data_IF_360313651380
#
_entry.id   IF_360313651380
#
_cell.length_a   1.000
_cell.length_b   1.000
_cell.length_c   1.000
_cell.angle_alpha   90.00
_cell.angle_beta   90.00
_cell.angle_gamma   90.00
#
_symmetry.space_group_name_H-M   'P 1'
#
loop_
_entity.id
_entity.type
_entity.pdbx_description
1 polymer ?
#
# COMPACT_ATOMS: atom_id res chain seq x y z
N UNK A 1 -8.02 67.47 41.10
CA UNK A 1 -7.31 68.26 39.50
C UNK A 1 -6.84 67.52 39.14
N UNK A 2 -7.48 67.21 37.86
CA UNK A 2 -7.16 67.28 36.12
C UNK A 2 -6.43 65.82 35.49
N UNK A 3 -6.52 64.93 35.01
CA UNK A 3 -7.57 65.47 33.95
C UNK A 3 -6.84 64.12 32.69
N UNK A 4 -8.12 63.06 32.62
CA UNK A 4 -8.15 62.48 31.15
C UNK A 4 -8.58 63.35 30.15
N UNK A 5 -8.30 62.65 29.10
CA UNK A 5 -8.57 61.64 28.18
C UNK A 5 -8.57 61.55 26.73
N UNK A 6 -8.17 60.35 25.75
CA UNK A 6 -8.57 60.52 24.51
C UNK A 6 -7.56 60.20 23.31
N UNK A 7 -7.65 59.87 22.16
CA UNK A 7 -8.30 58.49 21.61
C UNK A 7 -7.57 57.72 20.53
N UNK A 8 -7.93 56.58 20.69
CA UNK A 8 -8.76 55.64 19.21
C UNK A 8 -8.38 56.15 17.85
N UNK A 9 -7.61 54.83 17.17
CA UNK A 9 -8.37 54.10 16.03
C UNK A 9 -7.33 53.11 15.39
N UNK A 10 -7.71 52.18 15.27
CA UNK A 10 -7.41 50.98 14.15
C UNK A 10 -6.15 50.75 13.85
N UNK A 11 -5.77 49.30 13.45
CA UNK A 11 -6.62 47.86 13.27
C UNK A 11 -5.66 46.82 13.73
N UNK A 12 -6.09 45.69 13.94
CA UNK A 12 -5.96 44.65 13.58
C UNK A 12 -5.34 43.75 12.53
N UNK A 13 -5.28 42.42 13.11
CA UNK A 13 -5.46 40.91 13.14
C UNK A 13 -4.37 40.40 13.80
N UNK A 14 -4.76 39.30 14.48
CA UNK A 14 -4.07 38.22 14.54
C UNK A 14 -4.63 37.04 13.53
N UNK A 15 -3.06 36.79 13.46
CA UNK A 15 -3.12 35.67 11.66
C UNK A 15 -3.49 34.25 12.36
N UNK A 16 -5.16 34.16 12.13
CA UNK A 16 -6.12 32.76 12.55
C UNK A 16 -6.32 32.44 10.95
N UNK A 17 -5.81 31.95 11.00
CA UNK A 17 -6.31 31.42 9.11
C UNK A 17 -7.10 30.10 9.26
N UNK A 18 -8.73 30.48 9.51
CA UNK A 18 -9.61 29.53 8.69
C UNK A 18 -9.83 30.14 7.67
N UNK A 19 -9.91 29.06 6.97
CA UNK A 19 -10.36 29.12 5.22
C UNK A 19 -11.48 28.20 5.12
N UNK A 20 -12.70 28.67 5.33
CA UNK A 20 -14.16 28.15 4.52
C UNK A 20 -13.77 28.07 3.11
N UNK A 21 -14.14 26.34 2.83
CA UNK A 21 -14.31 26.94 1.53
C UNK A 21 -15.71 26.62 1.45
N UNK A 22 -16.28 27.07 0.50
CA UNK A 22 -17.83 27.20 0.03
C UNK A 22 -17.84 25.84 -0.98
N UNK A 23 -19.13 25.17 -0.81
CA UNK A 23 -19.65 24.07 -1.29
C UNK A 23 -20.01 25.28 -3.05
N UNK A 24 -19.32 24.46 -4.40
CA UNK A 24 -19.85 24.82 -5.46
C UNK A 24 -20.93 23.37 -5.66
N UNK A 25 -22.20 23.71 -5.72
CA UNK A 25 -23.39 22.91 -6.23
C UNK A 25 -22.75 23.01 -7.51
N UNK A 26 -22.56 21.44 -8.58
CA UNK A 26 -22.67 20.74 -9.61
C UNK A 26 -22.10 21.81 -11.09
N UNK A 27 -21.35 21.12 -11.60
CA UNK A 27 -21.26 21.30 -13.29
C UNK A 27 -20.36 20.65 -13.61
N UNK A 28 -20.49 19.08 -14.63
CA UNK A 28 -19.88 18.41 -15.20
C UNK A 28 -18.14 17.66 -15.33
N UNK A 29 -18.05 16.92 -14.86
CA UNK A 29 -16.33 15.81 -14.75
C UNK A 29 -16.42 15.79 -16.37
N UNK A 30 -15.28 16.77 -16.99
CA UNK A 30 -14.47 16.78 -17.76
C UNK A 30 -14.15 15.44 -18.14
N UNK A 31 -13.81 14.91 -19.68
CA UNK A 31 -13.29 13.93 -19.71
C UNK A 31 -11.82 13.46 -19.86
N UNK A 32 -10.76 14.65 -19.31
CA UNK A 32 -9.53 14.02 -19.23
C UNK A 32 -9.03 13.61 -18.10
N UNK A 33 -9.79 13.60 -17.34
CA UNK A 33 -9.53 12.88 -15.86
C UNK A 33 -9.28 11.22 -16.14
N UNK A 34 -10.46 10.81 -16.80
CA UNK A 34 -10.54 9.75 -17.14
C UNK A 34 -9.16 9.07 -17.79
N UNK A 35 -8.98 10.12 -18.94
CA UNK A 35 -7.45 9.70 -19.87
C UNK A 35 -6.39 9.68 -18.91
N UNK A 36 -6.17 10.53 -18.01
CA UNK A 36 -4.78 10.37 -17.19
C UNK A 36 -4.55 8.85 -16.05
N UNK A 37 -5.76 8.00 -15.91
CA UNK A 37 -5.24 7.21 -15.06
C UNK A 37 -5.24 6.10 -15.99
N UNK A 38 -5.66 5.80 -17.36
CA UNK A 38 -5.41 4.50 -18.45
C UNK A 38 -4.14 4.71 -18.71
N UNK A 39 -3.76 5.79 -19.62
CA UNK A 39 -2.43 6.14 -19.20
C UNK A 39 -1.25 5.83 -18.58
N UNK A 40 -1.51 5.56 -16.98
CA UNK A 40 -0.18 5.73 -16.69
C UNK A 40 -0.15 4.00 -16.10
N UNK A 41 -1.26 3.05 -15.76
CA UNK A 41 -1.68 1.64 -16.25
C UNK A 41 -1.11 1.12 -17.38
N UNK A 42 -1.30 1.40 -18.47
CA UNK A 42 -1.03 1.38 -20.06
C UNK A 42 0.43 1.54 -19.54
N UNK A 43 1.27 2.67 -19.39
CA UNK A 43 2.84 2.87 -18.91
C UNK A 43 3.79 1.81 -18.16
N UNK A 44 2.77 1.28 -17.18
CA UNK A 44 2.91 0.68 -16.16
C UNK A 44 3.95 -0.94 -17.08
N UNK A 45 2.46 -1.61 -17.40
CA UNK A 45 2.26 -2.74 -18.26
C UNK A 45 3.49 -3.00 -19.62
N UNK A 46 3.52 -1.73 -20.00
CA UNK A 46 4.98 -1.78 -21.33
C UNK A 46 6.24 -2.13 -20.86
N UNK A 47 6.40 -1.26 -19.50
CA UNK A 47 7.96 -1.58 -18.93
C UNK A 47 8.06 -3.00 -18.87
N UNK A 48 7.15 -3.38 -18.14
CA UNK A 48 7.20 -5.29 -17.87
C UNK A 48 7.24 -6.13 -19.05
N UNK A 49 6.92 -6.04 -19.91
CA UNK A 49 6.81 -6.40 -21.23
C UNK A 49 7.78 -6.64 -21.57
N UNK A 50 8.54 -5.03 -21.98
CA UNK A 50 9.91 -4.71 -22.21
C UNK A 50 11.04 -5.73 -21.55
N UNK A 51 11.05 -6.20 -20.35
CA UNK A 51 12.00 -6.65 -19.40
C UNK A 51 11.71 -8.21 -19.72
N UNK A 52 10.67 -8.79 -19.95
CA UNK A 52 10.15 -9.79 -20.18
C UNK A 52 11.07 -10.86 -21.53
N UNK A 53 10.96 -9.80 -22.56
CA UNK A 53 12.09 -10.36 -24.21
C UNK A 53 13.76 -10.07 -23.84
N UNK A 54 14.32 -9.27 -22.89
CA UNK A 54 15.33 -9.15 -22.90
C UNK A 54 16.26 -10.00 -22.31
N UNK A 55 15.84 -11.24 -21.45
CA UNK A 55 16.38 -12.11 -20.50
C UNK A 55 16.12 -13.03 -21.66
N UNK A 56 15.52 -13.25 -22.73
CA UNK A 56 15.58 -14.85 -23.41
C UNK A 56 16.16 -15.02 -24.61
N UNK A 57 17.44 -13.63 -24.79
CA UNK A 57 18.62 -13.73 -26.14
C UNK A 57 20.01 -13.99 -25.14
N UNK A 58 20.64 -14.78 -24.98
CA UNK A 58 21.87 -15.15 -24.72
C UNK A 58 21.75 -17.24 -24.78
N UNK A 59 22.05 -17.67 -25.53
CA UNK A 59 23.25 -18.71 -25.63
C UNK A 59 23.45 -19.46 -27.17
N UNK A 60 25.47 -19.51 -26.51
CA UNK A 60 25.40 -20.65 -27.72
C UNK A 60 27.09 -20.46 -28.17
N UNK A 61 27.67 -21.60 -27.89
CA UNK A 61 29.26 -21.21 -27.87
C UNK A 61 29.74 -22.77 -28.64
N UNK A 62 30.73 -22.50 -29.95
CA UNK A 62 31.30 -23.30 -31.05
C UNK A 62 32.80 -23.50 -30.44
N UNK A 63 33.20 -24.97 -31.02
CA UNK A 63 34.19 -25.71 -30.11
C UNK A 63 35.45 -25.55 -31.26
N UNK A 64 37.00 -25.28 -31.25
CA UNK A 64 38.04 -25.93 -31.98
C UNK A 64 39.09 -25.43 -31.29
N UNK A 65 39.12 -23.85 -30.64
CA UNK A 65 40.75 -23.41 -30.38
C UNK A 65 41.13 -23.85 -28.65
N UNK A 66 40.24 -24.99 -28.10
CA UNK A 66 40.03 -24.88 -26.83
C UNK A 66 41.05 -25.26 -25.68
N UNK A 67 42.00 -26.18 -26.24
CA UNK A 67 42.68 -26.59 -25.10
C UNK A 67 43.99 -26.11 -24.88
N UNK A 68 44.56 -25.21 -25.31
CA UNK A 68 45.80 -24.58 -25.17
C UNK A 68 45.40 -22.80 -24.49
N UNK A 69 44.00 -22.57 -24.88
CA UNK A 69 43.29 -21.07 -24.51
C UNK A 69 43.34 -21.54 -23.20
N UNK A 70 42.68 -22.83 -22.50
CA UNK A 70 42.22 -23.19 -21.56
C UNK A 70 42.90 -23.46 -20.34
N UNK A 71 44.35 -23.85 -20.62
CA UNK A 71 44.96 -24.24 -19.78
C UNK A 71 45.25 -22.76 -19.12
N UNK A 72 45.92 -21.57 -20.08
CA UNK A 72 45.91 -20.15 -19.85
C UNK A 72 45.24 -19.38 -19.14
N UNK A 73 43.66 -19.69 -19.26
CA UNK A 73 42.78 -19.62 -19.03
C UNK A 73 42.20 -19.91 -17.42
N UNK A 74 42.63 -21.26 -17.58
CA UNK A 74 42.68 -21.87 -16.41
C UNK A 74 43.42 -21.46 -15.25
N UNK A 75 44.51 -21.25 -15.96
CA UNK A 75 45.40 -20.64 -14.99
C UNK A 75 45.22 -18.92 -14.16
N UNK A 76 45.07 -18.33 -15.16
CA UNK A 76 44.16 -17.15 -15.02
C UNK A 76 43.02 -16.82 -14.38
N UNK A 77 42.10 -18.01 -14.70
CA UNK A 77 40.84 -18.14 -13.52
C UNK A 77 41.19 -18.43 -12.33
N UNK A 78 42.39 -18.84 -11.82
CA UNK A 78 42.37 -19.94 -10.86
C UNK A 78 43.54 -18.62 -10.10
N UNK A 79 44.12 -17.63 -10.62
CA UNK A 79 44.92 -16.39 -9.98
C UNK A 79 43.54 -15.33 -9.98
N UNK A 80 42.28 -15.01 -10.61
CA UNK A 80 41.26 -14.05 -10.68
C UNK A 80 40.15 -14.85 -9.35
N UNK A 81 40.35 -16.02 -9.92
CA UNK A 81 39.58 -17.02 -8.71
C UNK A 81 40.31 -16.78 -7.01
N UNK A 82 41.86 -16.37 -6.98
CA UNK A 82 42.30 -16.47 -5.89
C UNK A 82 41.87 -14.98 -5.38
N UNK A 83 42.29 -13.77 -6.34
CA UNK A 83 42.05 -12.21 -6.58
C UNK A 83 40.33 -12.12 -6.18
N UNK A 84 39.41 -12.73 -6.55
CA UNK A 84 38.10 -12.94 -6.35
C UNK A 84 37.65 -13.27 -4.79
N UNK A 85 38.54 -14.37 -4.43
CA UNK A 85 38.26 -14.40 -2.91
C UNK A 85 38.95 -13.96 -1.83
N UNK A 86 40.09 -13.11 -2.09
CA UNK A 86 41.05 -12.88 -1.20
C UNK A 86 40.20 -10.94 -1.16
N UNK A 87 39.51 -10.45 -2.38
CA UNK A 87 39.01 -9.79 -2.78
C UNK A 87 37.27 -10.51 -1.59
N UNK A 88 36.87 -11.12 -1.95
CA UNK A 88 36.00 -11.58 -1.18
C UNK A 88 35.26 -11.63 0.41
N UNK A 89 36.94 -12.50 0.64
CA UNK A 89 37.83 -12.32 2.18
C UNK A 89 38.21 -11.16 3.00
N UNK A 90 38.18 -10.19 2.11
CA UNK A 90 38.35 -8.58 2.73
C UNK A 90 36.91 -7.54 2.56
N UNK A 91 36.58 -8.27 1.69
CA UNK A 91 34.66 -7.93 1.43
C UNK A 91 33.99 -8.73 2.44
N UNK A 92 34.61 -9.59 3.16
CA UNK A 92 34.02 -10.64 4.36
C UNK A 92 34.05 -9.61 5.88
N UNK A 93 34.78 -9.10 5.91
CA UNK A 93 35.12 -8.85 7.32
C UNK A 93 34.90 -6.93 6.99
N UNK A 94 34.40 -6.38 6.51
CA UNK A 94 34.16 -4.92 6.69
C UNK A 94 34.12 -4.05 8.00
N UNK A 95 33.28 -4.35 9.44
CA UNK A 95 32.89 -4.27 10.33
C UNK A 95 34.24 -4.42 11.00
N UNK A 96 34.81 -5.35 10.71
CA UNK A 96 36.24 -5.82 11.74
C UNK A 96 37.30 -4.89 11.26
N UNK A 97 37.56 -4.32 10.00
CA UNK A 97 38.45 -3.59 9.71
C UNK A 97 38.12 -1.95 10.12
N UNK A 98 37.08 -1.66 10.30
CA UNK A 98 37.00 -0.31 10.27
C UNK A 98 36.12 0.25 11.51
N UNK A 99 35.83 -0.53 12.60
CA UNK A 99 35.21 0.01 13.58
C UNK A 99 36.34 -0.09 14.42
N UNK A 100 37.31 0.69 14.25
CA UNK A 100 38.58 0.99 14.87
C UNK A 100 38.18 2.51 15.68
N UNK A 101 39.80 3.16 16.17
CA UNK A 101 39.80 4.38 16.62
C UNK A 101 40.34 4.99 18.03
N UNK A 102 40.67 6.01 18.20
CA UNK A 102 41.48 6.32 19.20
C UNK A 102 40.39 6.36 20.79
N UNK A 103 39.15 6.61 20.14
CA UNK A 103 37.89 6.59 21.35
C UNK A 103 37.59 5.26 21.83
N UNK A 104 38.23 4.02 20.80
CA UNK A 104 37.67 2.48 21.09
C UNK A 104 36.09 2.58 21.30
N UNK A 105 35.31 3.83 20.24
CA UNK A 105 33.71 3.80 20.54
C UNK A 105 33.41 2.36 19.38
N UNK A 106 33.86 2.12 18.66
CA UNK A 106 33.08 1.07 17.27
C UNK A 106 32.05 -0.26 18.26
N UNK A 107 32.58 -0.57 19.26
CA UNK A 107 31.41 -1.57 19.77
C UNK A 107 30.54 -0.76 19.54
N UNK A 108 30.10 0.62 20.73
CA UNK A 108 29.00 1.24 21.23
C UNK A 108 28.25 1.41 19.41
N UNK A 109 29.02 1.88 18.44
CA UNK A 109 28.16 2.44 17.44
C UNK A 109 28.11 1.36 16.61
N UNK A 110 28.48 -0.52 16.72
CA UNK A 110 27.85 -1.47 16.15
C UNK A 110 26.47 -1.80 16.85
N UNK A 111 26.98 -1.92 18.12
CA UNK A 111 25.88 -2.78 18.56
C UNK A 111 24.56 -1.33 18.52
N UNK A 112 24.86 -0.58 18.89
CA UNK A 112 23.20 0.56 18.59
C UNK A 112 22.65 0.18 16.76
N UNK A 113 23.89 0.09 15.74
CA UNK A 113 23.30 0.03 14.93
C UNK A 113 22.53 -1.37 14.47
N UNK A 114 22.85 -2.07 15.36
CA UNK A 114 21.75 -3.98 15.32
C UNK A 114 20.70 -3.15 15.92
N UNK A 115 20.40 -2.58 16.86
CA UNK A 115 19.20 -1.79 18.06
C UNK A 115 18.44 -1.18 17.07
N UNK A 116 18.72 -0.40 15.75
CA UNK A 116 18.52 0.30 14.82
C UNK A 116 17.30 -0.58 13.69
N UNK A 117 18.15 -1.65 13.65
CA UNK A 117 18.01 -2.79 12.75
C UNK A 117 16.42 -3.35 13.10
N UNK A 118 15.96 -3.37 14.76
CA UNK A 118 14.43 -3.71 14.93
C UNK A 118 13.56 -1.89 14.39
N UNK A 119 14.07 -1.20 14.28
CA UNK A 119 13.43 -0.22 14.15
C UNK A 119 12.83 -0.34 12.91
N UNK A 120 13.67 -0.37 11.72
CA UNK A 120 13.26 -0.28 10.44
C UNK A 120 12.15 -1.62 10.12
N UNK A 121 12.52 -2.91 10.76
CA UNK A 121 11.42 -3.79 11.00
C UNK A 121 9.92 -3.48 11.42
N UNK A 122 10.23 -2.50 12.36
CA UNK A 122 8.69 -1.69 12.37
C UNK A 122 8.17 -0.95 12.19
N UNK A 123 8.90 -0.05 11.09
CA UNK A 123 8.75 1.04 10.33
C UNK A 123 8.14 0.37 8.96
N UNK A 124 8.80 -0.78 8.33
CA UNK A 124 8.03 -1.57 7.31
C UNK A 124 6.60 -2.03 7.75
N UNK A 125 6.56 -2.40 8.76
CA UNK A 125 5.50 -3.07 9.32
C UNK A 125 4.09 -1.73 9.15
N UNK A 126 4.61 -0.85 9.97
CA UNK A 126 3.69 0.53 9.84
C UNK A 126 3.18 1.05 8.42
N UNK A 127 4.54 0.74 7.16
CA UNK A 127 3.64 1.46 5.78
C UNK A 127 3.28 0.53 5.11
N UNK A 128 3.46 -1.17 5.45
CA UNK A 128 2.60 -1.97 4.95
C UNK A 128 1.15 -2.09 5.53
N UNK A 129 1.46 -1.66 6.53
CA UNK A 129 -0.31 -1.29 7.06
C UNK A 129 -1.15 0.02 6.51
N UNK A 130 -0.61 0.85 6.47
CA UNK A 130 -1.05 2.09 5.94
C UNK A 130 -1.63 1.49 4.27
N UNK A 131 -0.70 0.88 3.63
CA UNK A 131 -0.97 0.19 2.11
C UNK A 131 -2.28 -0.41 2.25
N UNK A 132 -2.27 -1.04 3.48
CA UNK A 132 -3.62 -2.58 3.52
C UNK A 132 -4.68 -1.65 3.75
N UNK A 133 -4.38 -0.59 4.56
CA UNK A 133 -5.93 0.24 4.79
C UNK A 133 -6.61 1.20 3.53
N UNK A 134 -5.10 1.47 2.77
CA UNK A 134 -6.15 1.86 1.36
C UNK A 134 -6.47 0.96 0.30
N UNK A 135 -5.42 -0.06 0.39
CA UNK A 135 -6.28 -1.02 -0.47
C UNK A 135 -7.85 -1.49 0.25
N UNK A 136 -7.97 -1.58 1.58
CA UNK A 136 -9.39 -1.54 2.16
C UNK A 136 -10.23 -1.02 1.44
N UNK A 137 -9.54 0.40 2.16
CA UNK A 137 -10.78 1.95 1.11
C UNK A 137 -11.14 1.44 -0.47
N UNK A 138 -10.14 1.43 -1.14
CA UNK A 138 -10.27 0.95 -2.73
C UNK A 138 -11.36 -0.09 -2.85
N UNK A 139 -11.18 -1.49 -2.06
CA UNK A 139 -12.45 -2.47 -2.07
C UNK A 139 -13.64 -2.01 -1.91
N UNK A 140 -13.48 -1.13 -0.54
CA UNK A 140 -15.09 -0.99 -0.08
C UNK A 140 -15.51 0.07 -1.06
N UNK A 141 -14.36 1.01 -1.97
CA UNK A 141 -15.44 2.10 -2.77
C UNK A 141 -15.98 1.10 -3.83
N UNK A 142 -15.26 -0.03 -4.65
CA UNK A 142 -15.60 -0.39 -5.42
C UNK A 142 -16.47 -1.52 -5.28
N UNK A 143 -17.09 -1.65 -4.40
CA UNK A 143 -18.12 -3.07 -3.75
C UNK A 143 -19.26 -1.87 -3.66
N UNK A 144 -19.17 -0.11 -3.42
CA UNK A 144 -20.21 0.87 -3.53
C UNK A 144 -20.87 0.81 -4.72
N UNK A 145 -19.81 1.12 -5.53
CA UNK A 145 -19.49 1.56 -7.58
C UNK A 145 -20.74 -0.10 -7.94
N UNK A 146 -20.14 -1.06 -7.68
CA UNK A 146 -21.27 -2.03 -8.33
C UNK A 146 -22.36 -1.86 -7.41
N UNK A 147 -23.07 -1.47 -6.11
CA UNK A 147 -24.25 -1.68 -5.65
C UNK A 147 -25.00 -0.52 -6.54
N UNK A 148 -24.53 0.49 -6.52
CA UNK A 148 -24.94 1.50 -7.43
C UNK A 148 -25.70 0.99 -9.06
N UNK A 149 -24.43 0.53 -9.95
CA UNK A 149 -24.64 -0.36 -10.55
C UNK A 149 -25.99 -0.80 -10.47
N UNK A 150 -25.84 -1.69 -9.74
CA UNK A 150 -26.72 -2.74 -9.33
C UNK A 150 -28.82 -2.21 -9.06
N UNK A 151 -28.40 -1.02 -8.73
CA UNK A 151 -29.34 0.09 -8.75
C UNK A 151 -29.94 1.16 -9.87
N UNK A 152 -29.56 0.70 -11.05
CA UNK A 152 -29.50 0.96 -12.20
C UNK A 152 -30.77 0.96 -12.79
N UNK A 153 -31.29 2.08 -13.73
CA UNK A 153 -33.01 1.44 -14.08
C UNK A 153 -32.81 0.31 -15.13
N UNK A 154 -33.88 -0.54 -14.36
CA UNK A 154 -34.11 -1.91 -14.59
C UNK A 154 -35.20 -1.75 -16.40
N UNK A 155 -35.14 -0.09 -16.74
CA UNK A 155 -36.17 -0.24 -17.91
C UNK A 155 -35.11 0.33 -18.87
N UNK A 156 -35.34 0.02 -20.25
CA UNK A 156 -35.11 0.76 -21.49
C UNK A 156 -34.00 -0.65 -21.67
N UNK A 157 -33.48 -0.23 -22.96
CA UNK A 157 -32.88 -1.15 -23.83
C UNK A 157 -31.75 -1.78 -23.29
N UNK A 158 -30.94 -0.31 -22.51
CA UNK A 158 -29.64 -0.50 -21.77
C UNK A 158 -29.43 -1.38 -20.69
N UNK A 159 -30.73 -1.56 -19.92
CA UNK A 159 -30.71 -2.69 -18.55
C UNK A 159 -29.71 -3.36 -18.53
N UNK A 160 -29.43 -4.28 -19.35
CA UNK A 160 -28.87 -5.37 -19.18
C UNK A 160 -27.01 -5.16 -19.17
N UNK A 161 -26.70 -4.25 -19.76
CA UNK A 161 -25.18 -3.52 -19.42
C UNK A 161 -25.10 -3.05 -17.95
N UNK A 162 -26.26 -2.83 -17.55
CA UNK A 162 -26.20 -2.62 -16.08
C UNK A 162 -25.18 -4.04 -14.81
N UNK A 163 -25.90 -4.81 -15.41
CA UNK A 163 -25.05 -5.78 -14.86
C UNK A 163 -23.53 -6.39 -14.92
N UNK A 164 -23.19 -5.89 -16.37
CA UNK A 164 -22.40 -6.17 -16.89
C UNK A 164 -20.92 -5.18 -15.64
N UNK A 165 -21.68 -4.18 -15.98
CA UNK A 165 -20.97 -2.76 -15.07
C UNK A 165 -20.89 -3.12 -13.21
N UNK A 166 -21.98 -3.82 -12.95
CA UNK A 166 -21.83 -4.66 -11.83
C UNK A 166 -20.74 -5.69 -11.49
N UNK A 167 -20.87 -7.01 -12.42
CA UNK A 167 -20.25 -7.69 -11.83
C UNK A 167 -18.78 -7.04 -12.22
N UNK A 168 -18.06 -6.82 -13.11
CA UNK A 168 -17.04 -6.13 -13.32
C UNK A 168 -16.24 -5.03 -11.89
N UNK A 169 -17.10 -4.39 -11.60
CA UNK A 169 -16.94 -3.61 -10.38
C UNK A 169 -16.57 -4.79 -8.91
N UNK A 170 -17.72 -5.66 -9.18
CA UNK A 170 -17.90 -6.60 -7.87
C UNK A 170 -16.40 -7.55 -7.46
N UNK A 171 -15.88 -7.88 -9.22
CA UNK A 171 -15.11 -8.26 -9.30
C UNK A 171 -13.48 -7.65 -8.80
N UNK A 172 -13.30 -6.00 -9.49
CA UNK A 172 -12.13 -5.47 -9.04
C UNK A 172 -12.55 -5.28 -7.33
N UNK A 173 -13.22 -5.30 -6.98
CA UNK A 173 -13.54 -4.93 -5.18
C UNK A 173 -12.96 -6.23 -4.60
N UNK A 174 -13.16 -7.52 -4.99
CA UNK A 174 -12.86 -8.45 -4.54
C UNK A 174 -11.33 -8.74 -4.56
N UNK A 175 -10.61 -8.23 -6.15
CA UNK A 175 -8.69 -8.07 -6.10
C UNK A 175 -8.17 -7.41 -4.81
N UNK A 176 -8.86 -5.87 -4.89
CA UNK A 176 -8.14 -5.47 -3.94
C UNK A 176 -8.57 -5.75 -2.63
N UNK A 177 -9.43 -6.59 -2.24
CA UNK A 177 -9.67 -7.03 -0.99
C UNK A 177 -9.13 -8.15 -0.43
N UNK A 178 -8.32 -8.85 -1.50
CA UNK A 178 -7.39 -10.34 -0.97
C UNK A 178 -5.86 -9.41 -1.25
N UNK A 179 -5.37 -8.45 -1.99
CA UNK A 179 -4.62 -7.53 -1.56
C UNK A 179 -4.13 -7.19 -0.66
N UNK A 180 -5.20 -6.59 0.01
CA UNK A 180 -5.28 -6.10 2.06
C UNK A 180 -5.27 -7.11 2.65
N UNK A 181 -5.57 -8.73 2.11
CA UNK A 181 -5.45 -10.06 2.91
C UNK A 181 -4.11 -9.91 2.92
N UNK A 182 -3.03 -10.51 2.13
CA UNK A 182 -1.93 -10.71 1.72
C UNK A 182 -1.12 -9.44 1.98
N UNK A 183 -1.73 -8.12 2.23
CA UNK A 183 -0.63 -7.15 3.35
C UNK A 183 -1.08 -7.62 4.58
N UNK A 184 -2.17 -8.17 5.31
CA UNK A 184 -2.43 -8.00 6.83
C UNK A 184 -1.16 -9.44 7.00
N UNK A 185 -1.56 -10.64 6.50
CA UNK A 185 -0.51 -11.73 6.19
C UNK A 185 1.15 -11.33 6.60
N UNK A 186 1.39 -10.42 5.67
CA UNK A 186 2.80 -10.05 5.52
C UNK A 186 3.13 -9.81 6.69
N UNK A 187 2.36 -8.09 7.16
CA UNK A 187 2.58 -7.62 8.51
C UNK A 187 2.68 -8.53 9.71
N UNK A 188 1.97 -9.72 9.83
CA UNK A 188 2.34 -10.67 10.59
C UNK A 188 3.71 -11.30 10.36
N UNK A 189 4.01 -11.67 9.10
CA UNK A 189 5.33 -12.41 9.38
C UNK A 189 6.30 -11.53 9.52
N UNK A 190 6.20 -10.06 8.72
CA UNK A 190 7.31 -8.64 9.83
C UNK A 190 7.79 -8.73 11.39
N UNK A 191 5.99 -8.59 11.66
CA UNK A 191 6.03 -8.53 13.20
C UNK A 191 6.51 -10.12 13.72
N UNK A 192 6.67 -11.41 13.77
CA UNK A 192 6.93 -12.24 13.90
C UNK A 192 8.55 -12.49 13.72
N UNK A 193 9.31 -11.56 12.53
CA UNK A 193 10.35 -11.20 12.48
C UNK A 193 10.93 -10.39 13.27
N UNK A 194 10.61 -9.26 13.72
CA UNK A 194 10.51 -8.71 15.08
C UNK A 194 11.31 -9.12 16.02
N UNK A 195 9.86 -10.02 16.85
CA UNK A 195 10.23 -11.23 17.95
C UNK A 195 11.26 -11.65 17.95
N UNK A 196 11.76 -12.54 16.81
CA UNK A 196 12.96 -13.05 16.78
C UNK A 196 14.10 -11.80 16.67
N UNK A 197 14.01 -10.88 16.03
CA UNK A 197 15.33 -9.96 16.11
C UNK A 197 15.30 -9.66 17.74
N UNK A 198 14.11 -9.96 18.33
CA UNK A 198 14.38 -9.15 19.83
C UNK A 198 15.33 -10.15 20.65
N UNK A 199 15.12 -11.55 19.92
CA UNK A 199 15.40 -12.80 20.82
C UNK A 199 16.76 -12.87 20.37
N UNK A 200 17.62 -12.60 19.54
CA UNK A 200 18.95 -12.62 18.73
C UNK A 200 19.29 -11.36 19.24
N UNK A 201 18.83 -10.16 19.51
CA UNK A 201 19.79 -8.38 20.24
C UNK A 201 19.93 -9.19 21.50
N UNK A 202 18.64 -10.12 22.93
CA UNK A 202 19.21 -10.19 24.44
C UNK A 202 20.52 -10.91 24.26
N UNK A 203 20.46 -12.16 23.49
CA UNK A 203 21.48 -13.03 23.17
C UNK A 203 22.63 -12.75 22.92
N UNK A 204 22.82 -11.54 21.85
CA UNK A 204 24.50 -11.17 21.41
C UNK A 204 24.39 -10.31 22.55
N UNK A 205 23.92 -9.29 23.32
CA UNK A 205 23.71 -8.37 24.53
C UNK A 205 24.62 -9.46 25.35
N UNK A 206 23.85 -10.20 25.88
CA UNK A 206 24.51 -11.28 26.93
C UNK A 206 26.17 -11.92 26.50
N UNK A 207 26.43 -12.32 24.99
CA UNK A 207 27.13 -13.11 24.35
C UNK A 207 28.69 -11.95 24.56
N UNK A 208 28.45 -10.53 24.67
CA UNK A 208 29.01 -9.27 24.07
C UNK A 208 29.75 -8.50 25.39
N UNK A 209 29.16 -9.26 26.83
CA UNK A 209 29.83 -8.06 28.00
C UNK A 209 31.27 -8.57 27.86
N UNK A 210 32.01 -9.43 27.84
CA UNK A 210 33.32 -9.29 27.70
C UNK A 210 34.00 -8.68 26.84
N UNK A 211 33.49 -8.57 25.69
CA UNK A 211 33.83 -7.02 25.01
C UNK A 211 33.98 -5.82 25.46
N UNK A 212 32.90 -5.41 25.78
CA UNK A 212 32.64 -4.05 27.08
C UNK A 212 33.40 -4.15 28.36
N UNK A 213 33.87 -5.40 28.89
CA UNK A 213 34.66 -5.35 29.49
C UNK A 213 36.11 -5.24 29.34
N UNK A 214 36.68 -5.52 28.03
CA UNK A 214 37.70 -5.46 27.31
C UNK A 214 37.85 -3.64 27.03
N UNK A 215 36.35 -3.34 26.26
CA UNK A 215 36.60 -1.61 26.47
C UNK A 215 37.13 -1.02 27.29
N UNK A 216 36.29 -1.08 28.28
CA UNK A 216 36.62 -0.07 29.68
C UNK A 216 38.13 -0.25 30.29
N UNK A 217 38.39 -1.48 30.08
CA UNK A 217 40.07 -1.96 30.88
C UNK A 217 40.81 -0.83 29.82
N UNK A 218 40.75 -1.08 28.52
CA UNK A 218 41.87 -0.53 27.59
C UNK A 218 41.66 1.22 28.09
N UNK A 219 40.95 1.84 28.16
CA UNK A 219 40.22 3.26 28.49
C UNK A 219 40.98 3.34 29.92
N UNK A 220 40.78 2.43 31.02
CA UNK A 220 41.32 3.39 31.91
C UNK A 220 42.62 2.84 32.29
N UNK A 221 43.24 1.67 31.64
CA UNK A 221 44.71 1.57 31.24
C UNK A 221 45.28 2.54 30.87
N UNK A 222 44.68 3.28 29.07
CA UNK A 222 45.00 4.42 28.64
C UNK A 222 45.42 5.54 29.76
N UNK A 223 44.40 5.98 30.32
CA UNK A 223 44.66 6.83 31.49
C UNK A 223 46.22 6.78 32.08
N UNK A 224 45.80 5.49 32.69
CA UNK A 224 47.26 5.10 33.53
C UNK A 224 48.53 5.18 32.71
N UNK A 225 48.90 5.10 31.42
CA UNK A 225 49.80 5.14 30.83
C UNK A 225 49.90 6.45 30.97
N UNK A 226 49.20 6.97 30.14
CA UNK A 226 49.24 8.75 30.06
C UNK A 226 49.66 9.49 31.23
N UNK A 227 49.23 8.81 32.68
CA UNK A 227 49.73 9.45 33.78
C UNK A 227 51.11 9.34 34.18
N UNK A 228 51.22 8.00 34.02
CA UNK A 228 52.63 6.99 34.45
C UNK A 228 53.76 7.59 33.02
N UNK A 229 53.60 8.24 31.84
CA UNK A 229 54.10 9.11 31.39
C UNK A 229 54.84 10.10 31.72
N UNK A 230 53.98 10.72 31.81
CA UNK A 230 54.04 12.73 32.14
C UNK A 230 54.36 12.58 33.62
N UNK A 231 54.21 11.37 34.56
CA UNK A 231 54.93 11.55 35.94
C UNK A 231 56.15 11.75 35.41
N UNK A 232 56.96 10.61 34.64
CA UNK A 232 58.24 10.05 34.29
C UNK A 232 58.95 11.04 33.75
N UNK A 233 58.44 11.68 32.71
CA UNK A 233 59.21 13.12 32.18
C UNK A 233 59.11 14.28 33.08
N UNK A 234 58.02 14.75 33.85
CA UNK A 234 58.33 15.35 34.87
C UNK A 234 59.56 15.20 35.96
N UNK A 235 59.52 13.96 36.31
CA UNK A 235 60.80 14.06 37.56
C UNK A 235 61.77 13.57 36.52
N UNK A 236 62.47 13.58 35.04
CA UNK A 236 63.51 13.19 34.51
C UNK A 236 63.47 15.03 34.20
N UNK A 237 62.83 16.13 34.10
CA UNK A 237 62.84 17.42 34.07
C UNK A 237 63.47 17.79 34.57
N UNK A 238 62.63 17.61 36.27
CA UNK A 238 63.45 17.72 37.58
C UNK A 238 64.65 17.51 37.62
N UNK A 239 65.38 16.55 37.10
CA UNK A 239 66.63 15.70 37.26
C UNK A 239 67.86 16.71 36.40
N UNK A 240 67.06 17.21 35.17
CA UNK A 240 67.91 17.74 34.40
C UNK A 240 68.28 19.18 34.65
N UNK A 241 66.97 19.38 35.93
CA UNK A 241 67.19 21.20 36.11
C UNK A 241 68.36 20.69 36.85
N UNK A 242 68.19 20.33 38.21
CA UNK A 242 68.84 19.74 39.07
C UNK A 242 70.52 19.70 39.07
N UNK A 243 70.83 18.81 37.78
CA UNK A 243 72.23 19.22 37.12
C UNK A 243 72.57 20.03 36.48
N UNK A 244 71.76 21.41 35.57
CA UNK A 244 72.13 22.33 35.63
C UNK A 244 72.53 23.37 36.20
N UNK A 245 71.55 23.33 37.34
CA UNK A 245 71.66 24.31 38.55
C UNK A 245 72.47 24.11 39.48
N UNK A 246 73.73 22.90 39.24
CA UNK A 246 74.70 22.97 40.38
C UNK A 246 73.96 22.43 41.98
N UNK A 247 72.72 21.78 41.34
CA UNK A 247 72.35 21.24 42.90
C UNK A 247 73.24 20.22 43.30
N UNK A 248 72.99 20.55 44.89
CA UNK A 248 73.72 19.15 46.06
C UNK A 248 73.74 18.28 45.52
N UNK A 249 75.09 17.47 45.40
CA UNK A 249 75.42 16.12 44.86
C UNK A 249 74.34 15.16 45.66
N UNK A 250 73.79 15.42 47.29
CA UNK A 250 72.62 14.69 47.45
C UNK A 250 71.38 14.82 47.30
N UNK A 251 70.66 15.94 46.75
CA UNK A 251 69.64 16.24 46.59
C UNK A 251 69.53 15.71 44.57
N UNK A 252 70.47 15.86 43.51
CA UNK A 252 70.60 15.16 42.33
C UNK A 252 70.36 13.63 42.37
N UNK A 253 71.26 12.85 43.61
CA UNK A 253 71.25 11.85 43.49
C UNK A 253 69.60 10.85 44.03
N UNK A 254 68.77 12.07 45.04
CA UNK A 254 67.53 11.48 45.30
C UNK A 254 66.72 12.19 43.81
N UNK A 255 67.09 12.92 42.97
CA UNK A 255 66.18 12.92 42.28
C UNK A 255 66.35 12.01 40.95
N UNK A 256 67.56 11.27 40.75
CA UNK A 256 67.77 10.15 39.89
C UNK A 256 67.16 8.45 40.60
N UNK A 257 66.87 8.78 42.27
CA UNK A 257 66.41 7.84 42.67
C UNK A 257 64.50 8.24 42.01
N UNK A 258 64.37 9.04 42.01
CA UNK A 258 62.71 9.36 41.73
C UNK A 258 62.39 9.09 40.33
N UNK A 259 63.48 9.45 39.73
CA UNK A 259 63.35 9.70 37.97
C UNK A 259 63.04 7.69 37.59
N UNK A 260 64.12 7.37 38.36
CA UNK A 260 64.23 5.59 38.18
C UNK A 260 63.32 5.05 38.36
N UNK A 261 62.57 5.45 40.01
CA UNK A 261 61.17 4.51 40.50
C UNK A 261 59.91 4.97 39.33
N UNK A 262 60.04 5.80 39.04
CA UNK A 262 59.18 6.58 37.49
C UNK A 262 58.98 6.11 36.41
N UNK A 263 60.93 5.63 36.95
CA UNK A 263 60.50 4.62 35.02
C UNK A 263 60.14 3.60 35.21
N UNK A 264 60.55 2.64 36.20
CA UNK A 264 60.22 1.24 36.41
C UNK A 264 58.18 1.06 36.38
N UNK A 265 58.04 2.52 37.15
CA UNK A 265 56.25 2.51 37.02
C UNK A 265 55.62 2.46 35.87
N UNK A 266 56.15 3.51 35.20
CA UNK A 266 56.05 3.79 33.41
C UNK A 266 56.24 2.26 32.66
N UNK A 267 56.97 1.58 33.02
CA UNK A 267 57.40 0.44 32.38
C UNK A 267 56.08 -0.99 32.91
N UNK A 268 55.62 -0.39 33.31
CA UNK A 268 54.96 -1.40 34.12
C UNK A 268 53.59 -1.15 33.51
N UNK A 269 52.93 0.24 33.95
CA UNK A 269 52.19 0.66 32.57
C UNK A 269 52.04 0.57 31.09
N UNK A 270 52.91 0.32 30.83
CA UNK A 270 53.21 -0.11 29.48
C UNK A 270 52.72 -1.61 29.15
N UNK A 271 53.35 -2.47 30.02
CA UNK A 271 53.06 -3.82 30.24
C UNK A 271 51.81 -4.31 30.07
N UNK A 272 51.36 -3.46 31.26
CA UNK A 272 49.33 -3.47 31.43
C UNK A 272 48.92 -3.02 29.98
N UNK A 273 49.62 -1.71 29.23
CA UNK A 273 48.22 -1.42 28.51
C UNK A 273 48.27 -2.52 27.57
N UNK A 274 49.88 -2.66 27.04
CA UNK A 274 49.98 -3.52 25.72
C UNK A 274 48.85 -5.22 26.14
N UNK A 275 48.50 -5.34 27.34
CA UNK A 275 48.00 -6.71 27.76
C UNK A 275 46.63 -6.88 27.47
N UNK A 276 45.91 -5.31 28.03
CA UNK A 276 44.74 -5.38 28.05
C UNK A 276 44.29 -4.81 26.22
N UNK A 277 45.06 -4.20 25.50
CA UNK A 277 45.41 -3.95 24.41
C UNK A 277 44.70 -5.34 23.25
N UNK A 278 45.92 -6.05 23.57
CA UNK A 278 45.72 -7.53 23.11
C UNK A 278 44.33 -7.86 22.99
N UNK A 279 43.69 -7.91 24.41
CA UNK A 279 42.23 -8.80 24.92
C UNK A 279 41.65 -7.60 23.93
N UNK A 280 41.67 -6.39 24.18
CA UNK A 280 40.47 -5.62 23.73
C UNK A 280 40.59 -5.80 21.90
N UNK A 281 41.72 -6.10 21.21
CA UNK A 281 41.63 -6.15 19.85
C UNK A 281 40.98 -7.75 19.32
N UNK A 282 41.40 -8.48 19.93
CA UNK A 282 41.13 -9.88 20.05
C UNK A 282 39.04 -9.94 20.23
N UNK A 283 38.89 -9.66 21.19
CA UNK A 283 37.08 -9.29 21.45
C UNK A 283 36.59 -8.50 20.65
N UNK A 284 37.02 -7.63 20.17
CA UNK A 284 36.35 -6.33 19.32
C UNK A 284 36.67 -6.77 17.94
N UNK A 285 37.24 -7.75 17.52
CA UNK A 285 37.82 -8.70 16.24
C UNK A 285 35.97 -9.56 16.46
N UNK A 286 35.98 -10.34 17.08
CA UNK A 286 35.15 -11.61 17.14
C UNK A 286 34.27 -10.53 17.29
N UNK A 287 33.52 -9.80 18.07
CA UNK A 287 32.08 -8.86 18.51
C UNK A 287 32.26 -7.81 16.47
N UNK A 288 32.89 -7.32 16.41
CA UNK A 288 32.87 -7.05 14.94
C UNK A 288 32.22 -7.82 13.43
N UNK A 289 32.67 -8.96 13.61
CA UNK A 289 32.48 -10.13 12.88
C UNK A 289 31.22 -10.45 13.13
N UNK A 290 30.97 -10.97 14.30
CA UNK A 290 29.50 -11.10 14.72
C UNK A 290 28.52 -9.96 14.48
N UNK A 291 28.64 -8.60 14.90
CA UNK A 291 27.64 -7.94 14.26
C UNK A 291 27.12 -7.46 12.73
N UNK A 292 28.28 -7.84 12.12
CA UNK A 292 28.61 -7.92 10.60
C UNK A 292 27.62 -9.16 10.38
N UNK A 293 27.47 -9.86 10.48
CA UNK A 293 26.86 -11.34 10.36
C UNK A 293 25.02 -11.27 10.65
N UNK A 294 25.07 -10.62 12.17
CA UNK A 294 23.63 -10.27 12.26
C UNK A 294 23.03 -9.12 11.14
N UNK A 295 24.01 -8.18 10.80
CA UNK A 295 23.59 -7.28 9.77
C UNK A 295 23.14 -7.48 8.40
N UNK A 296 24.42 -8.40 7.74
CA UNK A 296 23.61 -9.24 6.69
C UNK A 296 22.57 -10.37 6.97
N UNK A 297 22.29 -11.07 8.00
CA UNK A 297 21.09 -11.54 7.79
C UNK A 297 19.99 -10.77 8.02
N UNK A 298 19.82 -9.85 8.46
CA UNK A 298 18.90 -8.92 9.13
C UNK A 298 17.97 -8.10 7.51
N UNK A 299 19.59 -7.88 6.57
CA UNK A 299 19.19 -6.98 5.43
C UNK A 299 18.59 -8.20 4.16
N UNK A 300 19.33 -9.27 4.31
CA UNK A 300 18.51 -10.30 4.01
C UNK A 300 17.52 -10.67 3.93
N UNK A 301 17.06 -10.84 4.97
CA UNK A 301 15.57 -11.46 5.44
C UNK A 301 14.67 -9.91 5.51
N UNK A 302 15.02 -8.59 5.57
CA UNK A 302 13.99 -7.41 5.08
C UNK A 302 14.39 -7.76 3.60
N UNK A 303 14.94 -8.09 2.78
CA UNK A 303 14.62 -7.76 1.33
C UNK A 303 13.73 -9.04 0.39
N UNK A 304 14.11 -10.18 1.81
CA UNK A 304 12.85 -11.54 1.39
C UNK A 304 11.44 -10.63 1.65
N UNK A 305 11.37 -9.90 2.93
CA UNK A 305 10.34 -9.45 3.13
C UNK A 305 9.47 -8.49 2.10
N UNK A 306 10.26 -7.58 1.67
CA UNK A 306 9.80 -7.03 0.42
C UNK A 306 9.97 -7.08 -1.07
N UNK A 307 10.22 -8.54 -1.27
CA UNK A 307 9.87 -9.35 -2.26
C UNK A 307 8.46 -9.91 -2.07
N UNK A 308 8.18 -10.59 -0.77
CA UNK A 308 6.72 -11.07 -0.41
C UNK A 308 5.91 -9.74 -1.02
N UNK A 309 6.31 -8.71 -1.02
CA UNK A 309 5.31 -7.13 -0.73
C UNK A 309 4.94 -7.20 -2.39
N UNK A 310 6.00 -7.36 -3.23
CA UNK A 310 6.40 -6.87 -4.10
C UNK A 310 5.48 -8.02 -5.15
N UNK A 311 5.87 -9.42 -4.96
CA UNK A 311 5.21 -10.63 -5.42
C UNK A 311 3.54 -10.27 -4.94
N UNK A 312 2.88 -10.16 -4.08
CA UNK A 312 1.59 -9.60 -3.92
C UNK A 312 0.83 -9.08 -4.54
N UNK A 313 1.48 -7.87 -4.99
CA UNK A 313 1.14 -6.72 -5.80
C UNK A 313 0.87 -7.46 -7.33
N UNK A 314 2.22 -7.61 -8.30
CA UNK A 314 2.64 -8.10 -9.21
C UNK A 314 0.79 -9.22 -9.28
N UNK A 315 1.17 -10.58 -8.67
CA UNK A 315 -0.12 -11.20 -8.40
C UNK A 315 -1.52 -10.52 -8.76
N UNK A 316 -1.99 -9.55 -7.95
CA UNK A 316 -2.98 -8.94 -8.05
C UNK A 316 -3.28 -7.46 -9.53
N UNK A 317 -2.22 -7.24 -10.03
CA UNK A 317 -2.47 -6.50 -10.70
C UNK A 317 -2.58 -7.87 -12.55
N UNK A 318 -2.09 -9.21 -11.92
CA UNK A 318 -2.65 -9.92 -13.38
C UNK A 318 -4.23 -9.77 -12.88
N UNK A 319 -4.50 -10.08 -12.04
CA UNK A 319 -6.32 -10.39 -11.93
C UNK A 319 -6.81 -9.37 -12.04
N UNK A 320 -6.42 -8.04 -12.00
CA UNK A 320 -7.70 -6.82 -12.44
C UNK A 320 -7.22 -7.39 -13.80
N UNK A 321 -5.97 -6.89 -14.49
CA UNK A 321 -6.01 -7.49 -15.45
C UNK A 321 -6.89 -7.91 -16.13
N UNK A 322 -7.22 -9.42 -16.19
CA UNK A 322 -8.10 -10.38 -16.20
C UNK A 322 -9.45 -10.01 -15.93
N UNK A 323 -9.96 -9.08 -14.96
CA UNK A 323 -11.11 -8.66 -15.20
C UNK A 323 -11.55 -7.73 -16.02
N UNK A 324 -10.55 -6.43 -16.39
CA UNK A 324 -10.74 -5.89 -17.48
C UNK A 324 -11.11 -6.50 -18.80
N UNK A 325 -9.78 -7.66 -18.98
CA UNK A 325 -10.02 -8.18 -20.14
C UNK A 325 -11.82 -8.49 -20.45
N UNK A 326 -12.04 -9.51 -19.19
CA UNK A 326 -13.37 -10.28 -19.14
C UNK A 326 -14.79 -8.90 -19.45
N UNK A 327 -14.00 -7.62 -18.85
CA UNK A 327 -15.22 -6.87 -18.93
C UNK A 327 -15.36 -6.78 -20.31
N UNK A 328 -14.48 -6.54 -21.42
CA UNK A 328 -14.22 -6.30 -22.09
C UNK A 328 -15.35 -7.22 -23.21
N UNK A 329 -14.87 -8.42 -23.21
CA UNK A 329 -15.70 -9.20 -23.66
C UNK A 329 -17.25 -9.52 -23.45
N UNK A 330 -17.21 -8.78 -22.07
CA UNK A 330 -18.85 -9.10 -22.18
C UNK A 330 -19.93 -7.65 -22.53
N UNK A 331 -18.81 -7.06 -22.93
CA UNK A 331 -19.57 -5.78 -23.61
C UNK A 331 -19.27 -5.85 -24.98
N UNK A 332 -18.68 -7.09 -25.33
CA UNK A 332 -18.92 -7.26 -26.74
C UNK A 332 -19.54 -8.33 -27.45
N UNK A 333 -20.00 -8.96 -26.21
CA UNK A 333 -20.74 -10.26 -26.35
C UNK A 333 -22.29 -9.55 -26.36
N UNK A 334 -22.86 -8.71 -26.07
CA UNK A 334 -23.90 -8.08 -25.72
C UNK A 334 -23.81 -6.96 -26.87
N UNK A 335 -24.44 -8.01 -28.51
CA UNK A 335 -25.09 -7.01 -29.85
C UNK A 335 -25.86 -5.99 -29.24
N UNK A 336 -26.07 -4.86 -29.94
CA UNK A 336 -26.96 -4.09 -30.18
C UNK A 336 -28.68 -4.99 -30.81
N UNK A 337 -28.24 -5.42 -31.59
CA UNK A 337 -29.23 -6.15 -32.26
C UNK A 337 -30.59 -6.87 -30.82
N UNK A 338 -29.47 -7.68 -30.01
CA UNK A 338 -29.72 -8.90 -29.24
C UNK A 338 -30.18 -7.58 -27.60
N UNK A 339 -29.90 -6.69 -27.44
CA UNK A 339 -30.74 -5.37 -26.98
C UNK A 339 -31.84 -5.09 -27.31
N UNK A 340 -32.17 -4.99 -29.18
CA UNK A 340 -32.83 -4.40 -29.31
C UNK A 340 -34.60 -5.21 -29.23
N UNK A 341 -33.72 -6.32 -29.89
CA UNK A 341 -34.87 -7.68 -30.08
C UNK A 341 -35.40 -8.14 -28.45
N UNK A 342 -34.41 -7.95 -27.58
CA UNK A 342 -35.15 -8.67 -26.31
C UNK A 342 -35.76 -7.50 -25.62
N UNK A 343 -35.72 -6.39 -25.87
CA UNK A 343 -36.87 -5.71 -25.36
C UNK A 343 -38.17 -5.54 -26.29
N UNK A 344 -38.30 -5.50 -27.79
CA UNK A 344 -39.17 -5.62 -28.77
C UNK A 344 -39.92 -6.88 -27.96
N UNK A 345 -39.34 -8.29 -27.84
CA UNK A 345 -40.36 -9.49 -27.37
C UNK A 345 -40.57 -8.92 -26.07
N UNK A 346 -40.04 -8.02 -25.10
CA UNK A 346 -40.46 -7.81 -23.54
C UNK A 346 -41.51 -6.68 -23.24
N UNK A 347 -41.35 -5.98 -24.33
CA UNK A 347 -42.55 -4.66 -24.34
C UNK A 347 -43.25 -4.56 -25.42
N UNK A 348 -43.54 -5.19 -26.30
CA UNK A 348 -43.79 -5.47 -27.60
C UNK A 348 -45.26 -5.72 -27.22
N UNK A 349 -46.65 -4.80 -27.76
CA UNK A 349 -47.98 -4.19 -27.57
C UNK A 349 -48.28 -5.34 -28.45
N UNK A 350 -48.13 -5.83 -30.05
CA UNK A 350 -48.74 -6.90 -30.57
C UNK A 350 -48.06 -6.73 -31.82
N UNK A 351 -47.93 -7.98 -32.57
CA UNK A 351 -47.28 -7.82 -34.04
C UNK A 351 -48.59 -7.25 -35.40
N UNK A 352 -49.88 -7.47 -34.72
CA UNK A 352 -50.89 -7.11 -35.84
C UNK A 352 -51.13 -5.57 -36.19
N UNK A 353 -50.84 -5.31 -37.54
CA UNK A 353 -51.20 -4.08 -38.14
C UNK A 353 -53.04 -3.61 -37.52
N UNK A 354 -53.34 -2.45 -37.25
CA UNK A 354 -54.67 -2.46 -37.63
C UNK A 354 -55.22 -2.73 -39.05
N UNK A 355 -56.14 -3.41 -38.45
CA UNK A 355 -57.34 -3.74 -40.22
C UNK A 355 -57.59 -2.73 -40.32
N UNK A 356 -57.90 -2.40 -41.68
CA UNK A 356 -58.32 -1.87 -43.06
C UNK A 356 -60.11 -1.90 -42.71
N UNK A 357 -60.44 -0.61 -42.30
CA UNK A 357 -61.47 -0.57 -42.34
C UNK A 357 -62.67 -0.44 -43.38
N UNK A 358 -63.16 -1.94 -43.79
CA UNK A 358 -64.42 -1.59 -44.85
C UNK A 358 -65.72 -1.11 -44.51
N UNK A 359 -66.24 -0.19 -45.57
CA UNK A 359 -67.65 0.06 -45.54
C UNK A 359 -68.33 -1.01 -44.62
N UNK A 360 -69.02 -0.88 -43.98
CA UNK A 360 -69.94 -1.99 -43.28
C UNK A 360 -71.69 -1.50 -43.58
N UNK A 361 -72.03 -2.37 -44.45
CA UNK A 361 -73.62 -1.74 -44.56
C UNK A 361 -74.66 -2.08 -43.71
N UNK A 362 -75.88 -1.09 -43.08
CA UNK A 362 -76.45 -1.34 -42.54
C UNK A 362 -77.61 -2.23 -42.33
N UNK A 363 -77.31 -3.46 -42.45
CA UNK A 363 -78.19 -4.12 -42.64
C UNK A 363 -79.69 -4.56 -41.67
N UNK A 364 -80.88 -3.51 -41.67
CA UNK A 364 -82.03 -3.98 -41.17
C UNK A 364 -82.61 -4.91 -41.02
N UNK A 365 -82.27 -6.17 -40.58
CA UNK A 365 -82.99 -7.22 -39.83
C UNK A 365 -83.37 -8.43 -40.42
N UNK A 366 -82.90 -9.28 -40.93
CA UNK A 366 -82.75 -10.51 -41.16
C UNK A 366 -82.04 -11.63 -40.66
N UNK A 367 -82.70 -12.57 -39.96
CA UNK A 367 -82.09 -13.75 -39.18
C UNK A 367 -81.92 -14.98 -40.30
N UNK A 368 -81.28 -15.49 -40.73
CA UNK A 368 -80.95 -16.90 -40.00
C UNK A 368 -79.33 -17.40 -39.92
N UNK A 369 -79.46 -17.84 -38.59
CA UNK A 369 -78.64 -19.45 -38.74
C UNK A 369 -76.99 -19.72 -39.10
N UNK A 370 -76.20 -19.83 -38.18
CA UNK A 370 -75.05 -20.76 -37.89
C UNK A 370 -73.60 -20.73 -38.53
N UNK A 371 -73.12 -19.62 -38.19
CA UNK A 371 -71.54 -19.97 -38.14
C UNK A 371 -70.71 -20.19 -36.88
N UNK A 372 -70.47 -21.43 -36.50
CA UNK A 372 -69.96 -21.49 -35.70
C UNK A 372 -68.39 -20.59 -34.95
N UNK A 373 -68.94 -19.39 -34.47
CA UNK A 373 -67.60 -18.69 -33.62
C UNK A 373 -66.84 -19.68 -33.15
N UNK A 374 -65.41 -19.41 -33.36
CA UNK A 374 -64.17 -19.68 -32.60
C UNK A 374 -64.06 -19.10 -31.39
N UNK A 375 -64.21 -19.61 -29.68
CA UNK A 375 -64.78 -18.69 -28.90
C UNK A 375 -62.82 -18.37 -28.38
N UNK A 376 -62.62 -17.37 -28.11
CA UNK A 376 -61.64 -16.84 -27.55
C UNK A 376 -61.48 -17.70 -26.00
N UNK A 377 -60.58 -18.14 -25.17
CA UNK A 377 -60.58 -18.54 -24.19
C UNK A 377 -60.84 -17.16 -22.99
N UNK A 378 -61.50 -17.10 -22.37
CA UNK A 378 -61.71 -15.78 -21.12
C UNK A 378 -61.33 -16.65 -20.26
N UNK A 379 -60.11 -15.75 -19.44
CA UNK A 379 -60.12 -16.22 -18.08
C UNK A 379 -60.64 -15.99 -17.35
N UNK A 380 -60.33 -17.15 -16.65
CA UNK A 380 -61.40 -17.54 -15.51
C UNK A 380 -60.50 -17.68 -13.63
N UNK A 381 -61.06 -16.90 -13.06
CA UNK A 381 -60.42 -16.81 -11.82
C UNK A 381 -61.16 -17.82 -11.03
N UNK A 382 -61.06 -18.80 -10.26
CA UNK A 382 -62.09 -19.72 -9.56
C UNK A 382 -61.96 -19.25 -7.67
N UNK A 383 -63.16 -18.93 -7.62
CA UNK A 383 -63.58 -18.68 -6.52
C UNK A 383 -64.40 -17.67 -5.97
N UNK A 384 -65.44 -17.37 -5.64
CA UNK A 384 -66.78 -16.57 -5.03
C UNK A 384 -68.08 -17.09 -5.61
N UNK A 385 -69.01 -17.50 -4.43
CA UNK A 385 -70.18 -17.93 -4.15
C UNK A 385 -70.66 -17.40 -3.24
N UNK A 386 -71.90 -17.36 -3.88
CA UNK A 386 -73.05 -16.91 -3.41
C UNK A 386 -74.19 -15.38 -3.18
N UNK A 387 -74.70 -14.69 -3.88
CA UNK A 387 -76.05 -14.20 -3.32
C UNK A 387 -76.58 -13.37 -1.76
N UNK A 388 -77.32 -12.64 -1.87
CA UNK A 388 -78.72 -12.19 -2.49
C UNK A 388 -78.23 -10.24 -2.36
N UNK A 389 -79.65 -9.85 -3.06
CA UNK A 389 -80.82 -8.71 -2.67
C UNK A 389 -80.65 -7.20 -3.03
N UNK A 390 -81.21 -7.04 -4.03
CA UNK A 390 -81.73 -5.94 -4.53
C UNK A 390 -82.70 -5.03 -3.77
N UNK A 391 -83.20 -4.02 -3.71
CA UNK A 391 -83.61 -3.27 -5.01
C UNK A 391 -84.50 -1.49 -4.79
N UNK A 392 -83.66 -1.04 -6.18
CA UNK A 392 -84.64 -0.38 -6.89
C UNK A 392 -83.91 1.89 -6.41
N UNK A 393 -84.39 1.95 -7.63
CA UNK A 393 -84.53 3.83 -7.89
C UNK A 393 -83.35 4.77 -7.98
N UNK A 394 -83.59 5.58 -8.68
CA UNK A 394 -83.86 6.15 -10.21
C UNK A 394 -83.32 6.54 -10.92
N UNK A 395 -83.67 7.07 -12.05
CA UNK A 395 -83.57 7.68 -13.83
C UNK A 395 -82.61 9.56 -13.20
N UNK A 396 -81.99 9.84 -13.84
CA UNK A 396 -81.50 11.20 -14.81
C UNK A 396 -80.53 11.06 -15.62
N UNK A 397 -80.49 11.18 -17.17
CA UNK A 397 -79.71 11.94 -17.70
C UNK A 397 -79.36 13.27 -17.33
N UNK A 398 -78.10 13.14 -17.61
CA UNK A 398 -77.36 14.22 -19.32
C UNK A 398 -76.40 15.07 -18.95
N UNK A 399 -75.52 15.42 -19.87
CA UNK A 399 -75.03 14.76 -21.23
C UNK A 399 -73.74 15.06 -21.41
N UNK A 400 -73.17 13.70 -22.15
CA UNK A 400 -71.36 14.02 -22.51
C UNK A 400 -71.28 15.30 -23.20
N UNK A 401 -70.54 16.07 -22.36
CA UNK A 401 -69.25 17.12 -22.95
C UNK A 401 -68.16 16.49 -23.27
N UNK A 402 -67.66 16.31 -24.56
CA UNK A 402 -65.78 15.93 -25.23
C UNK A 402 -65.26 17.13 -24.69
N UNK A 403 -64.57 16.36 -23.44
CA UNK A 403 -63.27 17.95 -23.38
C UNK A 403 -61.71 17.16 -24.08
N UNK A 404 -61.47 18.05 -24.67
CA UNK A 404 -59.94 17.96 -25.47
C UNK A 404 -59.24 17.79 -24.52
N UNK A 405 -58.31 16.14 -24.77
CA UNK A 405 -57.26 15.80 -23.97
C UNK A 405 -56.46 16.61 -23.80
N UNK A 406 -56.02 16.74 -22.51
CA UNK A 406 -54.70 17.64 -22.15
C UNK A 406 -53.20 16.61 -22.53
N UNK A 407 -52.44 17.42 -23.08
CA UNK A 407 -51.45 16.65 -22.72
C UNK A 407 -50.87 17.38 -21.40
N UNK A 408 -49.21 16.83 -20.78
CA UNK A 408 -48.58 16.69 -19.70
C UNK A 408 -47.44 17.38 -20.62
N UNK A 409 -46.16 18.31 -20.29
CA UNK A 409 -44.88 19.03 -20.35
C UNK A 409 -44.11 17.81 -21.20
N UNK A 410 -44.21 16.76 -21.36
CA UNK A 410 -43.61 15.80 -21.99
C UNK A 410 -44.24 15.22 -22.98
N UNK A 411 -45.63 15.44 -23.39
CA UNK A 411 -46.02 15.79 -25.10
C UNK A 411 -46.20 14.23 -25.48
N UNK A 412 -46.85 12.93 -24.90
CA UNK A 412 -46.93 11.77 -25.16
C UNK A 412 -47.48 10.50 -24.44
N UNK A 413 -48.78 11.13 -24.33
CA UNK A 413 -49.89 9.90 -23.62
C UNK A 413 -51.17 9.99 -24.32
N UNK A 414 -52.40 9.03 -24.97
CA UNK A 414 -53.77 9.33 -24.61
C UNK A 414 -54.07 8.26 -23.68
N UNK A 415 -54.35 8.96 -22.24
CA UNK A 415 -55.00 7.96 -21.72
C UNK A 415 -56.35 7.42 -21.89
N UNK A 416 -56.70 5.76 -22.12
CA UNK A 416 -57.68 5.57 -21.59
C UNK A 416 -58.11 5.16 -20.50
N UNK A 417 -59.12 5.45 -20.16
CA UNK A 417 -59.93 5.47 -18.25
C UNK A 417 -59.52 4.40 -17.88
N UNK A 418 -58.81 4.29 -16.73
CA UNK A 418 -58.71 3.37 -15.29
C UNK A 418 -58.59 4.09 -14.27
N UNK A 419 -60.19 3.60 -13.99
CA UNK A 419 -60.29 3.64 -12.56
C UNK A 419 -59.55 3.55 -11.51
N UNK A 420 -58.69 4.63 -10.17
CA UNK A 420 -57.50 3.82 -9.51
C UNK A 420 -58.35 4.12 -8.94
N UNK A 421 -58.28 3.35 -7.58
CA UNK A 421 -58.44 3.02 -6.05
C UNK A 421 -57.39 2.50 -6.07
N UNK A 422 -56.48 2.99 -4.94
CA UNK A 422 -55.84 2.91 -3.59
C UNK A 422 -54.60 3.70 -3.54
N UNK A 423 -54.90 5.24 -2.48
CA UNK A 423 -54.38 5.46 -1.60
C UNK A 423 -52.72 5.74 -1.10
N UNK A 424 -52.09 7.17 -1.18
CA UNK A 424 -51.28 7.91 -0.73
C UNK A 424 -50.07 7.07 0.30
N UNK A 425 -49.29 7.93 -0.01
CA UNK A 425 -48.16 7.90 1.24
C UNK A 425 -47.28 9.19 0.28
N UNK A 426 -47.40 10.43 0.86
CA UNK A 426 -46.05 11.35 0.50
C UNK A 426 -46.66 12.39 1.53
N UNK A 427 -45.21 12.47 2.06
CA UNK A 427 -44.38 13.48 3.20
C UNK A 427 -45.61 14.64 3.54
N UNK A 428 -45.34 15.53 4.67
CA UNK A 428 -45.21 16.47 4.89
C UNK A 428 -44.92 16.89 6.74
N UNK A 429 -43.86 17.45 6.97
CA UNK A 429 -43.02 18.37 7.99
C UNK A 429 -44.22 18.57 9.28
N UNK A 430 -43.57 18.76 10.25
CA UNK A 430 -43.16 19.74 11.47
C UNK A 430 -44.49 20.75 12.05
N UNK A 431 -44.69 20.56 13.25
CA UNK A 431 -43.38 21.14 14.40
C UNK A 431 -43.67 20.68 15.90
N UNK A 432 -42.70 20.44 16.77
CA UNK A 432 -42.51 20.79 17.73
C UNK A 432 -40.97 20.34 17.96
#
# INVERSE_FOLDING_TARGET
>A
MRQTPLGLTEDNQHLTRATAITSPRTTVTSPAMLSDFDKEVDREINIFLSLKHILHQHDRPDQTAAGARERLRAENAQEASEQVAVNLRVKMAFFQNNFWGEKNAGFDVLYHNMKHGQLATKELAEFVRERAAIEETYSKSMSKLAKIASNGSPQGTFAPMWDVFRVSSDKLALCHLELMRKMNDLIRDINKYGDEQVKVHRKTKEEMVGTVEAVQALQVHSGHLQKSKEGYHGKCFELDRLRKDGAPQKEVEKAELKSKKASESFALSIEKYNRVGGEFEQKMSESAQKFQGIEEAHLRQMKQLIKGYSHSIEDTHVQVGQVHEEFKQNVENIGIDNLVQKFAEQKGTGKERPALAVFEEYLTGLVPEGVKKIRPKAFRIPGLGKRDKEPDSTDSAVPETNSPLEVDDEGFVIRADSTHNDILFLSSSFPV
#
